data_IF_382952192694
#
_entry.id   IF_382952192694
#
_cell.length_a   1.000
_cell.length_b   1.000
_cell.length_c   1.000
_cell.angle_alpha   90.00
_cell.angle_beta   90.00
_cell.angle_gamma   90.00
#
_symmetry.space_group_name_H-M   'P 1'
#
loop_
_entity.id
_entity.type
_entity.pdbx_description
1 polymer ?
#
# COMPACT_ATOMS: atom_id res chain seq x y z
N UNK A 1 7.39 2.68 5.98
CA UNK A 1 7.81 1.14 5.85
C UNK A 1 8.36 0.51 4.88
N UNK A 2 9.20 -0.49 4.55
CA UNK A 2 9.95 -0.68 3.64
C UNK A 2 8.29 -1.77 2.76
N UNK A 3 8.77 -2.14 1.88
CA UNK A 3 8.15 -2.94 0.66
C UNK A 3 7.55 -4.34 1.22
N UNK A 4 8.07 -5.12 2.64
CA UNK A 4 7.59 -6.18 2.98
C UNK A 4 6.84 -5.83 4.19
N UNK A 5 6.61 -4.52 4.94
CA UNK A 5 5.57 -3.88 5.62
C UNK A 5 4.21 -3.54 5.44
N UNK A 6 4.46 -3.15 3.72
CA UNK A 6 3.55 -2.57 3.04
C UNK A 6 2.97 -4.07 2.76
N UNK A 7 3.32 -4.90 1.94
CA UNK A 7 2.80 -5.99 1.89
C UNK A 7 1.89 -6.87 2.73
N UNK A 8 2.80 -6.81 4.03
CA UNK A 8 1.78 -7.61 5.46
C UNK A 8 0.74 -6.79 5.58
N UNK A 9 0.73 -5.57 5.44
CA UNK A 9 -0.44 -4.31 5.27
C UNK A 9 -1.56 -4.86 4.39
N UNK A 10 -1.28 -5.28 3.28
CA UNK A 10 -1.89 -5.57 2.02
C UNK A 10 -3.07 -7.05 2.17
N UNK A 11 -1.75 -8.21 2.75
CA UNK A 11 -2.10 -9.07 3.08
C UNK A 11 -3.49 -8.91 4.02
N UNK A 12 -3.12 -8.37 5.33
CA UNK A 12 -3.92 -8.40 6.33
C UNK A 12 -5.35 -7.21 6.26
N UNK A 13 -5.09 -6.48 5.75
CA UNK A 13 -6.12 -5.84 4.62
C UNK A 13 -7.07 -6.63 3.79
N UNK A 14 -6.70 -7.32 2.98
CA UNK A 14 -7.73 -8.41 2.30
C UNK A 14 -8.23 -9.72 2.80
N UNK A 15 -8.03 -9.60 4.70
CA UNK A 15 -8.24 -11.23 5.22
C UNK A 15 -10.02 -10.42 5.22
N UNK A 16 -9.83 -8.76 5.67
CA UNK A 16 -11.07 -8.36 6.56
C UNK A 16 -12.19 -8.42 5.75
N UNK A 17 -13.39 -8.60 5.98
CA UNK A 17 -14.96 -8.20 5.67
C UNK A 17 -15.62 -7.41 6.78
N UNK A 18 -16.67 -7.49 5.48
CA UNK A 18 -17.82 -6.98 6.69
C UNK A 18 -19.19 -7.53 7.30
N UNK A 19 -19.93 -7.02 7.75
CA UNK A 19 -20.63 -8.13 8.99
C UNK A 19 -21.22 -9.06 8.00
N UNK A 20 -21.54 -8.79 6.73
CA UNK A 20 -22.43 -9.87 5.75
C UNK A 20 -21.11 -10.88 5.39
N UNK A 21 -20.04 -10.37 5.97
CA UNK A 21 -19.04 -11.75 5.45
C UNK A 21 -18.26 -11.09 3.89
N UNK A 22 -18.88 -10.27 2.97
CA UNK A 22 -18.09 -10.15 2.09
C UNK A 22 -16.57 -9.25 2.20
N UNK A 23 -15.92 -9.26 1.29
CA UNK A 23 -14.41 -8.93 1.27
C UNK A 23 -14.39 -7.02 1.09
N UNK A 24 -14.12 -6.49 2.25
CA UNK A 24 -13.50 -5.09 1.84
C UNK A 24 -12.76 -4.74 1.13
N UNK A 25 -12.83 -4.81 -0.15
CA UNK A 25 -11.73 -4.54 -1.65
C UNK A 25 -11.73 -3.01 -1.64
N UNK A 26 -12.89 -1.94 -1.52
CA UNK A 26 -12.84 -0.65 -1.28
C UNK A 26 -11.83 -0.35 -0.22
N UNK A 27 -11.70 -1.04 0.80
CA UNK A 27 -10.04 -0.33 1.89
C UNK A 27 -9.51 -0.95 1.38
N UNK A 28 -8.91 -1.91 0.72
CA UNK A 28 -7.49 -2.10 0.50
C UNK A 28 -7.44 -0.97 -1.02
N UNK A 29 -8.00 -0.86 -1.53
CA UNK A 29 -8.21 -0.14 -2.45
C UNK A 29 -7.67 1.89 -2.00
N UNK A 30 -8.30 1.66 -1.09
CA UNK A 30 -7.99 3.10 -0.26
C UNK A 30 -6.83 3.09 -0.19
N UNK A 31 -6.47 1.99 0.87
CA UNK A 31 -4.35 1.82 1.31
C UNK A 31 -4.07 2.02 0.48
N UNK A 32 -4.56 1.14 -0.97
CA UNK A 32 -2.69 1.18 -1.63
C UNK A 32 -2.82 2.88 -2.67
N UNK A 33 -3.92 3.39 -2.96
CA UNK A 33 -3.90 4.78 -2.96
C UNK A 33 -3.44 5.85 -2.43
N UNK A 34 -3.41 5.98 -1.20
CA UNK A 34 -2.80 6.28 0.11
C UNK A 34 -1.28 6.31 0.02
N UNK A 35 -1.17 4.40 0.16
CA UNK A 35 0.57 4.49 0.18
C UNK A 35 1.11 4.67 -1.16
N UNK A 36 0.51 5.04 -2.41
CA UNK A 36 1.24 5.52 -3.37
C UNK A 36 1.20 6.88 -3.46
N UNK A 37 0.50 7.86 -2.97
CA UNK A 37 0.70 8.62 -2.91
C UNK A 37 1.51 9.32 -1.92
N UNK A 38 1.82 8.68 -0.77
CA UNK A 38 3.23 8.88 0.26
C UNK A 38 4.21 8.40 -0.19
N UNK A 39 4.21 7.54 -1.10
CA UNK A 39 5.67 6.98 -1.94
C UNK A 39 6.11 7.86 -2.64
N UNK A 40 5.37 8.66 -3.39
CA UNK A 40 5.10 10.11 -4.41
C UNK A 40 5.88 10.98 -3.79
N UNK A 41 4.86 11.01 -2.53
CA UNK A 41 5.32 12.44 -2.08
C UNK A 41 7.18 12.00 -1.81
N UNK A 42 7.29 10.95 -0.68
CA UNK A 42 8.29 11.02 -0.15
C UNK A 42 9.59 10.67 -0.99
N UNK A 43 9.48 10.53 -2.86
CA UNK A 43 10.43 10.35 -3.83
C UNK A 43 11.05 12.03 -4.12
N UNK A 44 9.64 12.90 -4.22
CA UNK A 44 9.69 13.93 -4.75
C UNK A 44 10.78 14.75 -3.69
N UNK A 45 10.48 14.57 -2.11
CA UNK A 45 11.22 15.34 -0.92
C UNK A 45 12.58 14.65 -0.58
N UNK A 46 12.78 13.98 -1.53
CA UNK A 46 14.11 12.77 -1.32
C UNK A 46 14.68 11.88 -0.10
N UNK A 47 13.62 11.86 0.64
CA UNK A 47 13.02 10.72 1.85
C UNK A 47 13.32 9.55 1.11
N UNK A 48 13.20 9.12 -0.16
CA UNK A 48 13.09 7.69 -0.33
C UNK A 48 14.32 7.85 -1.88
N UNK A 49 14.97 7.02 -2.03
CA UNK A 49 15.58 6.73 -3.28
C UNK A 49 14.57 5.97 -4.93
N UNK A 50 14.70 6.49 -6.04
CA UNK A 50 14.11 6.01 -6.98
C UNK A 50 13.89 4.53 -7.00
N UNK A 51 14.61 3.64 -7.00
CA UNK A 51 14.93 2.63 -6.72
C UNK A 51 13.59 1.67 -5.81
N UNK A 52 13.84 2.48 -4.12
CA UNK A 52 12.74 2.16 -3.54
C UNK A 52 11.52 2.60 -3.41
N UNK A 53 11.45 3.63 -4.43
CA UNK A 53 10.00 3.57 -4.66
C UNK A 53 9.21 3.25 -5.43
N UNK A 54 10.20 2.62 -6.87
CA UNK A 54 9.41 1.49 -7.53
C UNK A 54 9.29 0.58 -7.05
N UNK A 55 10.21 -0.17 -6.20
CA UNK A 55 10.16 -1.36 -5.42
C UNK A 55 8.67 -1.15 -4.50
N UNK A 56 8.36 -0.29 -3.95
CA UNK A 56 7.33 0.22 -3.30
C UNK A 56 5.67 0.10 -4.37
N UNK A 57 6.15 0.92 -5.14
CA UNK A 57 4.68 0.97 -6.48
C UNK A 57 4.77 -0.72 -7.10
N UNK A 58 5.61 -1.46 -7.15
CA UNK A 58 5.50 -3.01 -7.66
C UNK A 58 4.60 -3.82 -6.56
N UNK A 59 4.88 -3.24 -4.90
CA UNK A 59 4.04 -4.24 -4.49
C UNK A 59 2.56 -3.39 -4.03
N UNK A 60 2.09 -2.49 -3.94
CA UNK A 60 1.19 -1.82 -4.28
C UNK A 60 -0.16 -2.37 -5.58
N UNK A 61 0.27 -2.44 -6.50
CA UNK A 61 -0.35 -3.07 -7.84
C UNK A 61 -1.00 -1.70 -8.53
#
# INVERSE_FOLDING_TARGET
>A
GDAGTVQAHLEALSQLRDDEGKPLEDVVATYRALARATVDRCESTGQIQAAAAEHLRGVLG
#
